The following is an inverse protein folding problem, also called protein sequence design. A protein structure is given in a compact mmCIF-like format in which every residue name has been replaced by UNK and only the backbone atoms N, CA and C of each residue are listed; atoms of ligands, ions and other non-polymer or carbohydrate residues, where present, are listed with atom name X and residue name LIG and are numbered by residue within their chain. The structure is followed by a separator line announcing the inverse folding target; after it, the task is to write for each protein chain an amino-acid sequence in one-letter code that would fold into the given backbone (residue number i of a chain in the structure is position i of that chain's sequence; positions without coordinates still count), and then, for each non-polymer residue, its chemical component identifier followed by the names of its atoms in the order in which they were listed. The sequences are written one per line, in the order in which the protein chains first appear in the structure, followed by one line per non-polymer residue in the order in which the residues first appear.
data_IF_456214578551
#
_entry.id   IF_456214578551
#
_cell.length_a   1.000
_cell.length_b   1.000
_cell.length_c   1.000
_cell.angle_alpha   90.00
_cell.angle_beta   90.00
_cell.angle_gamma   90.00
#
_symmetry.space_group_name_H-M   'P 1'
#
loop_
_entity.id
_entity.type
_entity.pdbx_description
1 polymer ?
#
# COMPACT_ATOMS: atom_id res chain seq x y z
N UNK A 1 0.31 7.30 -4.96
CA UNK A 1 1.63 6.98 -5.74
C UNK A 1 1.97 8.62 -6.37
N UNK A 2 3.22 8.60 -6.15
CA UNK A 2 3.92 9.76 -6.72
C UNK A 2 4.95 9.80 -7.88
N UNK A 3 5.42 10.58 -8.33
CA UNK A 3 6.25 10.47 -9.21
C UNK A 3 7.57 9.37 -9.30
N UNK A 4 7.73 9.04 -8.57
CA UNK A 4 8.94 8.19 -7.56
C UNK A 4 7.87 6.73 -7.49
N UNK A 5 6.78 6.67 -7.98
CA UNK A 5 5.99 5.00 -7.96
C UNK A 5 6.89 5.12 -9.82
N UNK A 6 7.76 4.62 -10.28
CA UNK A 6 8.52 4.86 -11.94
C UNK A 6 7.28 3.82 -12.77
N UNK A 7 7.47 4.73 -13.17
CA UNK A 7 6.43 4.25 -14.73
C UNK A 7 4.79 4.26 -14.55
N UNK A 8 4.68 4.22 -13.36
CA UNK A 8 3.02 4.17 -12.82
C UNK A 8 2.08 5.53 -12.00
N UNK A 9 2.96 6.23 -11.25
CA UNK A 9 2.31 7.20 -10.67
C UNK A 9 2.99 8.25 -11.08
N UNK A 10 2.10 9.22 -11.07
CA UNK A 10 2.17 10.66 -12.61
C UNK A 10 1.80 11.83 -11.71
N UNK A 11 1.87 11.82 -9.68
CA UNK A 11 1.17 13.02 -9.29
C UNK A 11 2.80 13.30 -8.51
N UNK A 12 2.97 14.82 -8.92
CA UNK A 12 4.06 15.65 -8.47
C UNK A 12 4.01 15.49 -7.06
N UNK A 13 5.46 15.30 -6.28
CA UNK A 13 5.37 15.54 -4.81
C UNK A 13 4.47 16.92 -4.50
N UNK A 14 5.15 17.95 -4.86
CA UNK A 14 4.77 19.27 -4.65
C UNK A 14 3.55 20.19 -4.73
N UNK A 15 2.80 19.01 -6.04
CA UNK A 15 1.30 19.76 -6.32
C UNK A 15 0.42 18.70 -5.29
N UNK A 16 0.42 17.60 -4.98
CA UNK A 16 -0.28 16.83 -3.93
C UNK A 16 -0.75 17.57 -2.69
N UNK A 17 0.16 17.96 -2.06
CA UNK A 17 -1.20 19.26 -0.35
C UNK A 17 -1.79 20.22 -1.56
N UNK A 18 -0.85 20.55 -2.34
CA UNK A 18 -2.07 21.77 -2.99
C UNK A 18 -3.49 21.61 -3.16
N UNK A 19 -3.09 19.95 -3.70
CA UNK A 19 -4.24 19.58 -4.52
C UNK A 19 -5.30 19.20 -3.33
N UNK A 20 -5.06 18.47 -1.88
CA UNK A 20 -5.67 17.88 -0.86
C UNK A 20 -6.12 19.44 -0.54
N UNK A 21 -5.50 20.34 -0.31
CA UNK A 21 -6.03 22.02 0.50
C UNK A 21 -7.27 22.21 -0.25
N UNK A 22 -6.78 22.08 -1.67
CA UNK A 22 -7.96 22.78 -2.69
C UNK A 22 -9.38 21.58 -2.63
N UNK A 23 -9.61 20.30 -2.43
CA UNK A 23 -10.30 18.98 -2.27
C UNK A 23 -10.51 19.29 -0.60
N UNK A 24 -10.52 20.21 0.62
CA UNK A 24 -10.44 20.69 1.79
C UNK A 24 -10.16 19.40 2.69
N UNK A 25 -8.91 18.98 2.44
CA UNK A 25 -8.25 17.44 2.93
C UNK A 25 -7.66 18.62 3.88
N UNK A 26 -7.35 18.21 4.85
CA UNK A 26 -6.42 18.68 6.54
C UNK A 26 -5.07 17.45 6.07
N UNK A 27 -4.66 16.36 5.62
CA UNK A 27 -4.14 15.73 5.43
C UNK A 27 -3.89 14.75 4.34
N UNK A 28 -2.99 14.10 4.12
CA UNK A 28 -2.38 13.42 2.84
C UNK A 28 -1.53 12.12 2.99
N UNK A 29 -1.59 11.10 2.53
CA UNK A 29 -0.56 10.09 2.69
C UNK A 29 0.53 9.73 1.44
N UNK A 30 1.51 9.30 1.64
CA UNK A 30 2.03 8.77 -0.06
C UNK A 30 2.64 7.42 0.45
N UNK A 31 2.45 6.61 -0.46
CA UNK A 31 2.27 5.27 -0.45
C UNK A 31 2.84 4.42 -1.92
N UNK A 32 3.89 5.20 -1.85
CA UNK A 32 4.87 4.42 -3.44
C UNK A 32 4.97 3.30 -3.58
N UNK A 33 5.19 2.58 -4.30
CA UNK A 33 5.73 1.44 -5.02
C UNK A 33 6.69 1.08 -4.30
N UNK A 34 7.04 0.98 -3.38
CA UNK A 34 8.23 -0.33 -2.45
C UNK A 34 9.39 0.50 -2.07
N UNK A 35 9.52 1.63 -2.46
CA UNK A 35 10.17 2.69 -2.12
C UNK A 35 9.82 4.69 -1.31
N UNK A 36 10.64 4.84 -0.52
CA UNK A 36 10.21 5.87 0.05
C UNK A 36 11.05 6.92 -0.49
N UNK A 37 11.85 7.15 -1.67
CA UNK A 37 12.40 8.46 -2.16
C UNK A 37 11.82 9.76 -1.88
N UNK A 38 10.80 9.88 -2.52
CA UNK A 38 10.06 11.34 -2.39
C UNK A 38 9.49 11.42 -0.71
N UNK A 39 9.97 10.63 0.33
CA UNK A 39 9.35 10.80 1.61
C UNK A 39 9.44 12.16 1.94
N UNK A 40 10.84 12.95 2.19
CA UNK A 40 11.42 14.33 2.40
C UNK A 40 10.74 15.43 1.53
N UNK A 41 10.44 15.55 0.62
CA UNK A 41 10.05 16.33 -0.10
C UNK A 41 8.82 16.68 0.18
N UNK A 42 8.17 15.27 0.04
CA UNK A 42 6.78 15.46 0.51
C UNK A 42 6.11 16.14 1.69
N UNK A 43 6.86 15.31 3.00
CA UNK A 43 7.24 15.62 4.05
C UNK A 43 6.78 17.54 4.13
N UNK A 44 8.20 18.21 3.30
CA UNK A 44 8.64 19.49 3.22
C UNK A 44 7.24 20.44 2.22
N UNK A 45 6.83 19.55 0.93
CA UNK A 45 5.58 20.04 0.58
C UNK A 45 4.58 20.31 1.62
N UNK A 46 4.15 19.26 1.96
CA UNK A 46 2.85 19.40 3.19
C UNK A 46 3.22 20.20 4.21
N UNK A 47 4.09 20.30 4.74
CA UNK A 47 4.30 21.13 6.09
C UNK A 47 4.38 22.94 5.39
N UNK A 48 4.65 23.21 4.21
CA UNK A 48 4.64 24.19 3.43
C UNK A 48 3.17 24.84 3.09
N UNK A 49 2.29 23.81 2.80
CA UNK A 49 0.96 23.67 2.51
C UNK A 49 -0.10 24.12 3.75
N UNK A 50 0.24 23.77 5.05
CA UNK A 50 -0.22 23.52 5.85
C UNK A 50 -0.74 22.10 6.32
N UNK A 51 -0.60 21.33 5.68
CA UNK A 51 -1.30 19.54 5.42
C UNK A 51 -0.75 18.82 6.54
N UNK A 52 -1.15 18.13 6.87
CA UNK A 52 -0.59 17.12 7.50
C UNK A 52 0.33 16.12 6.87
N UNK A 53 1.41 15.85 6.78
CA UNK A 53 1.92 14.45 5.70
C UNK A 53 1.67 13.19 6.34
N UNK A 54 1.41 12.14 5.97
CA UNK A 54 0.86 10.82 6.31
C UNK A 54 1.94 9.28 5.83
N UNK A 55 3.75 9.15 6.15
CA UNK A 55 4.54 8.95 5.74
C UNK A 55 4.32 7.32 5.21
N UNK A 56 4.17 6.40 4.43
CA UNK A 56 3.99 5.33 4.28
C UNK A 56 4.49 4.92 3.29
N UNK A 57 4.54 3.09 2.74
CA UNK A 57 4.82 2.61 1.47
C UNK A 57 4.19 1.51 0.65
N UNK A 58 3.68 1.55 -0.13
CA UNK A 58 3.01 0.39 -0.50
C UNK A 58 3.70 -0.88 -1.25
N UNK A 59 4.33 -1.85 0.07
CA UNK A 59 5.46 -2.59 0.08
C UNK A 59 5.02 -3.82 -1.04
N UNK A 60 6.01 -4.47 -1.75
CA UNK A 60 5.32 -6.21 -2.26
C UNK A 60 5.85 -7.04 -1.08
N UNK A 61 4.93 -8.21 -0.61
CA UNK A 61 5.43 -9.23 0.04
C UNK A 61 5.30 -10.52 -1.08
N UNK A 62 6.30 -11.05 -0.53
CA UNK A 62 6.90 -12.04 -1.27
C UNK A 62 5.92 -13.26 -0.85
N UNK A 63 5.37 -14.42 -2.38
CA UNK A 63 4.72 -15.46 -1.49
C UNK A 63 4.91 -16.63 -0.18
N UNK A 64 6.26 -16.40 -0.46
CA UNK A 64 7.26 -17.82 0.54
C UNK A 64 8.45 -16.64 1.63
N UNK A 65 9.45 -17.09 1.60
CA UNK A 65 10.22 -15.93 2.39
C UNK A 65 10.97 -14.78 0.58
N UNK A 66 11.38 -13.93 1.38
CA UNK A 66 12.16 -12.88 0.58
C UNK A 66 13.60 -13.51 -0.17
N UNK A 67 14.04 -14.41 0.13
CA UNK A 67 15.00 -15.29 -0.37
C UNK A 67 14.58 -16.32 -1.51
N UNK A 68 13.56 -16.85 -1.31
CA UNK A 68 13.02 -17.75 -2.36
C UNK A 68 12.41 -16.96 -4.11
N UNK A 69 13.03 -17.25 -4.98
CA UNK A 69 13.76 -17.04 -6.01
C UNK A 69 13.19 -17.74 -7.32
N UNK A 70 12.28 -18.63 -7.28
CA UNK A 70 11.13 -19.65 -7.91
C UNK A 70 10.52 -18.94 -9.30
N UNK A 71 10.78 -18.96 -10.11
CA UNK A 71 10.50 -18.42 -11.09
C UNK A 71 8.82 -18.67 -11.50
N UNK A 72 8.79 -19.84 -10.83
CA UNK A 72 7.10 -20.52 -11.41
C UNK A 72 6.48 -20.16 -9.43
N UNK A 73 7.20 -20.05 -9.05
CA UNK A 73 6.46 -19.81 -7.45
C UNK A 73 6.61 -18.45 -7.04
N UNK A 74 7.49 -17.93 -6.90
CA UNK A 74 7.77 -16.81 -6.52
C UNK A 74 8.43 -14.86 -7.57
N UNK A 75 7.70 -15.55 -8.46
CA UNK A 75 7.59 -14.15 -9.45
C UNK A 75 6.71 -13.26 -9.48
N UNK A 76 5.47 -13.88 -8.60
CA UNK A 76 4.36 -13.16 -8.03
C UNK A 76 4.48 -12.33 -6.58
N UNK A 77 3.89 -11.33 -6.28
CA UNK A 77 4.04 -10.48 -4.70
C UNK A 77 2.80 -9.88 -4.65
N UNK A 78 2.26 -9.68 -3.73
CA UNK A 78 0.99 -9.23 -2.87
C UNK A 78 1.98 -7.53 -2.83
N UNK A 79 0.71 -7.36 -2.94
CA UNK A 79 0.33 -5.50 -2.30
C UNK A 79 0.21 -5.46 -0.96
N UNK A 80 0.83 -4.53 0.28
CA UNK A 80 0.76 -4.39 1.38
C UNK A 80 0.33 -2.83 1.51
N UNK A 81 0.07 -1.86 2.32
CA UNK A 81 0.24 -0.35 2.51
C UNK A 81 1.08 -0.50 3.74
N UNK A 82 2.02 0.23 4.05
CA UNK A 82 2.16 0.19 6.08
C UNK A 82 2.61 1.77 6.10
N UNK A 83 1.82 2.59 6.71
CA UNK A 83 1.88 4.08 7.35
C UNK A 83 2.24 4.09 8.58
N UNK A 84 3.67 4.97 9.05
CA UNK A 84 4.07 5.03 10.07
C UNK A 84 3.23 6.19 11.05
N UNK A 85 3.41 5.85 12.27
CA UNK A 85 2.32 6.65 13.42
C UNK A 85 3.40 7.77 14.05
N UNK A 86 4.81 7.39 13.85
CA UNK A 86 5.74 7.95 14.68
C UNK A 86 7.15 7.97 13.89
N UNK A 87 8.54 8.87 14.22
CA UNK A 87 9.46 8.41 14.11
C UNK A 87 10.09 6.97 14.51
N UNK A 88 9.54 6.27 14.78
CA UNK A 88 10.16 4.96 15.63
C UNK A 88 9.97 4.00 14.32
N UNK A 89 8.17 4.09 13.84
CA UNK A 89 7.42 3.27 12.99
C UNK A 89 8.29 3.69 11.67
N UNK A 90 8.65 4.87 11.35
CA UNK A 90 9.41 5.96 9.87
C UNK A 90 10.64 5.05 9.95
N UNK A 91 10.96 4.44 11.43
CA UNK A 91 12.87 4.00 11.22
C UNK A 91 12.36 2.43 10.84
N UNK A 92 11.22 1.60 11.45
CA UNK A 92 11.14 0.37 11.13
C UNK A 92 10.44 -0.18 9.81
N UNK A 93 9.97 1.19 9.10
CA UNK A 93 9.20 1.36 7.85
C UNK A 93 10.34 1.31 6.65
N UNK A 94 11.85 2.14 7.35
CA UNK A 94 12.66 2.42 6.08
C UNK A 94 13.76 1.25 6.32
N UNK A 95 13.51 0.99 7.41
CA UNK A 95 14.04 -0.83 7.27
C UNK A 95 14.20 -2.11 6.75
N UNK A 96 12.54 -1.94 6.78
CA UNK A 96 11.42 -2.95 5.64
C UNK A 96 11.65 -2.27 4.11
N UNK A 97 11.63 -1.62 4.01
CA UNK A 97 12.00 -1.19 2.51
C UNK A 97 13.57 -1.62 2.24
N UNK A 98 14.46 -0.74 3.03
CA UNK A 98 16.26 -0.98 2.73
C UNK A 98 16.35 -2.80 2.82
N UNK A 99 15.84 -3.51 3.47
CA UNK A 99 15.87 -5.11 3.56
C UNK A 99 14.90 -5.71 2.29
N UNK A 100 13.99 -5.25 1.51
CA UNK A 100 13.56 -5.71 0.64
C UNK A 100 14.29 -5.33 -0.90
N UNK A 101 15.27 -4.50 -0.81
CA UNK A 101 16.26 -4.00 -1.86
C UNK A 101 17.37 -5.12 -1.97
N UNK A 102 18.04 -5.32 -0.58
CA UNK A 102 19.07 -5.92 -0.23
C UNK A 102 19.54 -7.30 -0.06
N UNK A 103 18.00 -7.87 0.25
CA UNK A 103 17.95 -9.37 0.52
C UNK A 103 16.82 -9.99 -0.22
N UNK A 104 15.57 -9.16 -0.73
CA UNK A 104 14.33 -9.17 -1.31
C UNK A 104 14.30 -8.81 -2.36
N UNK A 105 15.15 -8.83 -3.56
CA UNK A 105 14.76 -8.26 -4.76
C UNK A 105 14.87 -9.25 -5.81
N UNK A 106 13.79 -9.82 -6.12
CA UNK A 106 13.61 -10.61 -7.20
C UNK A 106 11.98 -9.95 -7.76
N UNK A 107 12.86 -8.81 -9.45
CA UNK A 107 11.72 -8.24 -10.03
C UNK A 107 11.49 -6.94 -9.36
N UNK A 108 10.63 -7.34 -8.35
CA UNK A 108 10.29 -5.73 -7.32
C UNK A 108 10.88 -6.26 -5.98
N UNK A 109 11.22 -5.65 -5.29
CA UNK A 109 12.04 -5.24 -3.56
C UNK A 109 10.75 -5.87 -3.00
N UNK A 110 11.20 -7.15 -2.35
CA UNK A 110 10.13 -7.50 -1.41
C UNK A 110 10.29 -7.70 0.19
N UNK A 111 9.38 -7.96 0.65
CA UNK A 111 9.80 -8.14 1.74
C UNK A 111 8.82 -9.34 2.31
N UNK A 112 9.26 -10.30 3.59
CA UNK A 112 8.43 -11.43 3.81
C UNK A 112 7.80 -11.37 5.21
N UNK A 113 6.71 -12.08 5.12
CA UNK A 113 6.24 -12.03 6.91
C UNK A 113 7.19 -12.38 7.53
N UNK A 114 8.69 -12.61 7.69
CA UNK A 114 9.61 -12.63 8.86
C UNK A 114 9.71 -11.61 9.15
N UNK A 115 10.39 -10.79 8.46
CA UNK A 115 10.56 -8.70 8.68
C UNK A 115 9.75 -8.56 8.73
N UNK A 116 8.50 -8.15 8.65
CA UNK A 116 7.05 -7.84 8.65
C UNK A 116 6.67 -7.82 10.40
N UNK A 117 7.04 -9.03 10.80
CA UNK A 117 6.90 -9.74 12.11
C UNK A 117 7.69 -8.89 13.07
N UNK A 118 8.81 -8.97 12.88
CA UNK A 118 9.71 -8.04 13.30
C UNK A 118 9.87 -6.80 13.60
N UNK A 119 9.33 -5.97 12.72
CA UNK A 119 9.77 -4.49 12.36
C UNK A 119 8.06 -3.88 12.55
N UNK A 120 6.76 -4.44 12.46
CA UNK A 120 5.28 -4.11 12.78
C UNK A 120 5.43 -2.89 13.77
N UNK A 121 6.08 -2.66 14.77
CA UNK A 121 6.18 -1.81 15.37
C UNK A 121 5.79 -0.64 15.23
N UNK A 122 5.03 0.42 15.89
CA UNK A 122 4.70 1.60 15.21
C UNK A 122 4.01 1.92 13.86
N UNK A 123 3.79 0.66 13.14
CA UNK A 123 3.05 1.33 11.70
C UNK A 123 1.65 0.49 12.15
N UNK A 124 1.10 1.43 11.29
CA UNK A 124 -0.03 1.42 10.76
C UNK A 124 -0.03 0.07 9.21
N UNK A 125 -0.77 -1.19 9.02
CA UNK A 125 -1.50 -1.77 7.81
C UNK A 125 -2.60 -2.23 7.50
N UNK A 126 -2.37 -1.84 6.01
CA UNK A 126 -4.22 -1.65 5.51
C UNK A 126 -3.79 -2.98 4.43
N UNK A 127 -5.05 -3.31 3.77
CA UNK A 127 -5.02 -4.74 3.33
C UNK A 127 -4.72 -4.27 1.45
N UNK A 128 -4.65 -3.26 1.07
CA UNK A 128 -3.83 -2.63 -0.12
C UNK A 128 -5.21 -2.87 -0.76
N UNK A 129 -4.91 -2.64 -2.53
CA UNK A 129 -5.51 -2.91 -3.49
C UNK A 129 -5.80 -4.13 -4.04
N UNK A 130 -6.49 -4.54 -4.89
CA UNK A 130 -7.12 -5.86 -5.37
C UNK A 130 -6.02 -6.82 -5.83
N UNK A 131 -4.23 -6.37 -5.50
CA UNK A 131 -3.13 -7.24 -5.48
C UNK A 131 -2.60 -7.96 -4.26
N UNK A 132 -3.50 -7.17 -3.11
CA UNK A 132 -3.37 -7.67 -2.10
C UNK A 132 -3.46 -9.04 -1.90
N UNK A 133 -2.90 -9.23 -0.43
CA UNK A 133 -2.96 -11.02 -0.93
C UNK A 133 -4.81 -11.32 0.00
N UNK A 134 -5.17 -10.65 0.51
CA UNK A 134 -6.38 -11.21 0.64
C UNK A 134 -7.36 -11.21 -0.26
N UNK A 135 -6.86 -9.95 -1.04
CA UNK A 135 -7.93 -9.58 -2.37
C UNK A 135 -7.86 -10.86 -3.40
N UNK A 136 -6.42 -11.16 -3.75
CA UNK A 136 -6.17 -12.42 -4.55
C UNK A 136 -6.94 -13.39 -3.76
N UNK A 137 -6.59 -13.64 -3.16
CA UNK A 137 -7.68 -15.28 -1.72
C UNK A 137 -8.66 -14.88 -2.32
N UNK A 138 -9.45 -13.65 -2.41
CA UNK A 138 -11.22 -13.76 -2.42
C UNK A 138 -11.23 -13.70 -4.33
N UNK A 139 -10.79 -13.04 -4.83
CA UNK A 139 -10.51 -13.21 -6.10
C UNK A 139 -10.68 -14.86 -6.88
N UNK A 140 -9.57 -15.38 -6.12
CA UNK A 140 -9.93 -16.88 -6.67
C UNK A 140 -10.50 -17.90 -5.81
N UNK A 141 -11.86 -17.04 -5.09
CA UNK A 141 -12.97 -18.10 -4.33
C UNK A 141 -12.54 -18.85 -3.08
N UNK A 142 -11.24 -18.22 -2.63
CA UNK A 142 -10.66 -19.04 -1.44
C UNK A 142 -10.80 -18.40 -0.45
N UNK A 143 -11.95 -18.19 0.29
CA UNK A 143 -12.29 -17.61 1.69
C UNK A 143 -11.95 -18.02 2.59
N UNK A 144 -11.52 -18.95 2.86
CA UNK A 144 -10.52 -19.86 3.82
C UNK A 144 -9.64 -19.16 4.05
N UNK A 145 -8.65 -18.92 3.09
CA UNK A 145 -7.19 -18.43 2.75
C UNK A 145 -7.23 -17.07 3.38
N UNK A 146 -8.73 -16.34 2.59
CA UNK A 146 -8.44 -14.83 2.76
C UNK A 146 -9.04 -14.27 4.22
N UNK A 147 -9.56 -15.24 5.21
CA UNK A 147 -9.74 -15.36 6.58
C UNK A 147 -8.11 -15.74 7.39
N UNK A 148 -7.86 -16.52 7.24
CA UNK A 148 -6.76 -16.85 7.70
C UNK A 148 -5.61 -16.00 7.59
N UNK A 149 -5.60 -15.24 6.72
CA UNK A 149 -4.29 -13.84 6.11
C UNK A 149 -4.76 -12.77 7.11
N UNK A 150 -6.22 -12.62 6.88
CA UNK A 150 -6.83 -11.20 7.68
C UNK A 150 -6.70 -11.73 9.03
N UNK A 151 -6.35 -12.78 9.49
CA UNK A 151 -6.13 -12.93 11.31
C UNK A 151 -4.73 -13.05 11.45
N UNK A 152 -4.13 -13.25 10.39
CA UNK A 152 -2.48 -13.47 10.80
C UNK A 152 -2.11 -12.22 10.62
N UNK A 153 -2.55 -10.93 10.09
CA UNK A 153 -2.09 -9.45 10.09
C UNK A 153 -2.78 -8.80 11.28
N UNK A 154 -4.23 -9.35 11.51
CA UNK A 154 -4.68 -8.69 13.08
C UNK A 154 -3.79 -9.24 14.14
N UNK A 155 -3.66 -10.02 14.36
CA UNK A 155 -2.37 -10.81 15.56
C UNK A 155 -1.70 -10.26 15.57
N UNK A 156 -0.40 -9.70 14.25
CA UNK A 156 0.51 -8.62 14.25
C UNK A 156 0.25 -7.32 14.53
N UNK A 157 -0.46 -6.75 14.04
CA UNK A 157 -1.09 -5.14 14.20
C UNK A 157 -1.83 -4.84 15.17
N UNK A 158 -2.87 -5.72 15.69
CA UNK A 158 -3.98 -5.66 16.39
C UNK A 158 -5.21 -4.55 16.05
N UNK A 159 -4.90 -3.42 16.49
CA UNK A 159 -5.92 -2.49 16.53
C UNK A 159 -5.54 -1.54 15.16
N UNK A 160 -4.11 -1.70 14.74
CA UNK A 160 -3.74 -0.86 13.85
C UNK A 160 -4.09 -1.69 12.27
N UNK A 161 -4.70 -2.54 12.35
CA UNK A 161 -4.79 -2.94 11.27
C UNK A 161 -6.01 -2.72 10.25
N UNK A 162 -5.67 -2.80 9.39
CA UNK A 162 -7.46 -2.62 8.26
C UNK A 162 -7.78 -2.99 7.26
N UNK A 163 -8.69 -3.60 6.98
CA UNK A 163 -8.90 -3.78 5.93
C UNK A 163 -9.61 -2.68 4.79
N UNK A 164 -8.89 -2.78 3.48
CA UNK A 164 -9.27 -1.47 2.59
C UNK A 164 -10.23 -1.51 1.80
N UNK A 165 -11.37 -0.42 1.28
CA UNK A 165 -12.29 -1.00 0.83
C UNK A 165 -11.81 0.30 -0.27
N UNK A 166 -12.13 0.48 -1.92
CA UNK A 166 -12.09 1.11 -2.82
C UNK A 166 -13.15 0.97 -3.85
N UNK A 167 -13.35 2.18 -4.34
CA UNK A 167 -14.26 2.80 -5.40
C UNK A 167 -13.71 3.27 -6.72
N UNK A 168 -13.18 2.17 -7.32
CA UNK A 168 -12.39 2.85 -8.85
C UNK A 168 -12.97 2.55 -10.06
N UNK A 169 -14.25 1.87 -9.60
CA UNK A 169 -15.32 1.23 -11.17
C UNK A 169 -14.68 -0.29 -11.35
N UNK A 170 -13.76 -0.74 -11.02
CA UNK A 170 -13.64 -1.75 -11.59
C UNK A 170 -14.76 -3.01 -10.94
N UNK A 171 -14.93 -3.98 -11.49
CA UNK A 171 -16.29 -4.61 -11.09
C UNK A 171 -15.82 -5.98 -9.85
N UNK A 172 -14.58 -6.46 -10.50
CA UNK A 172 -13.47 -7.04 -9.17
C UNK A 172 -13.45 -6.36 -7.95
N UNK A 173 -13.26 -5.23 -8.24
CA UNK A 173 -13.38 -4.44 -6.96
C UNK A 173 -14.98 -4.26 -6.23
N UNK A 174 -15.96 -4.42 -6.61
CA UNK A 174 -17.29 -4.62 -6.01
C UNK A 174 -17.68 -5.76 -5.50
N UNK A 175 -16.83 -6.78 -6.03
CA UNK A 175 -17.08 -8.10 -5.36
C UNK A 175 -16.18 -7.66 -4.11
N UNK A 176 -15.20 -8.01 -3.91
CA UNK A 176 -13.66 -7.87 -3.14
C UNK A 176 -13.84 -6.89 -2.23
N UNK A 177 -15.10 -5.60 -2.22
CA UNK A 177 -15.66 -4.98 -1.40
C UNK A 177 -16.32 -5.84 -0.07
N UNK A 178 -17.54 -6.54 -0.97
CA UNK A 178 -18.63 -6.92 -0.36
C UNK A 178 -17.81 -7.87 0.73
N UNK A 179 -16.96 -9.00 0.10
CA UNK A 179 -16.37 -9.86 0.85
C UNK A 179 -15.61 -9.28 2.23
N UNK A 180 -15.21 -8.13 2.06
CA UNK A 180 -14.19 -7.18 3.14
C UNK A 180 -14.87 -6.84 4.07
N UNK A 181 -16.19 -6.40 3.77
CA UNK A 181 -17.36 -6.19 4.24
C UNK A 181 -17.79 -7.00 5.29
N UNK A 182 -17.83 -8.27 4.87
CA UNK A 182 -17.96 -9.49 5.77
C UNK A 182 -17.21 -9.68 6.60
N UNK A 183 -15.84 -9.73 6.35
CA UNK A 183 -14.89 -10.42 7.24
C UNK A 183 -14.59 -9.74 7.98
N UNK A 184 -14.66 -8.01 7.74
CA UNK A 184 -14.46 -6.90 9.25
C UNK A 184 -15.67 -7.42 9.89
N UNK A 185 -16.69 -7.40 9.75
CA UNK A 185 -17.63 -8.17 10.61
C UNK A 185 -17.24 -9.12 11.44
N UNK A 186 -16.87 -10.26 10.74
CA UNK A 186 -16.71 -11.27 10.79
C UNK A 186 -15.58 -11.63 11.87
N UNK A 187 -14.65 -10.89 11.96
CA UNK A 187 -13.23 -10.41 12.65
C UNK A 187 -12.61 -9.66 13.40
N UNK A 188 -14.18 -8.84 13.19
CA UNK A 188 -13.92 -7.34 14.35
C UNK A 188 -12.53 -6.45 13.60
N UNK A 189 -12.58 -6.19 11.97
CA UNK A 189 -11.36 -5.87 11.61
C UNK A 189 -11.72 -4.41 11.09
N UNK A 190 -11.19 -3.16 11.52
CA UNK A 190 -11.88 -1.92 10.78
C UNK A 190 -11.92 -1.55 9.12
N UNK A 191 -13.00 -1.00 9.20
CA UNK A 191 -12.20 -0.48 7.53
C UNK A 191 -12.00 0.43 7.35
N UNK A 192 -10.63 0.79 6.17
CA UNK A 192 -10.81 2.09 5.84
C UNK A 192 -11.38 2.27 4.35
N UNK A 193 -11.41 3.52 3.97
CA UNK A 193 -11.82 3.56 2.50
C UNK A 193 -10.83 4.53 2.04
N UNK A 194 -10.06 4.39 1.03
CA UNK A 194 -8.67 4.61 -0.32
C UNK A 194 -9.13 4.97 -1.45
N UNK A 195 -8.08 5.75 -2.14
CA UNK A 195 -8.28 6.06 -3.39
C UNK A 195 -7.54 5.40 -4.78
N UNK A 196 -6.25 4.98 -3.82
CA UNK A 196 -5.57 4.78 -4.87
C UNK A 196 -5.00 5.60 -5.78
N UNK A 197 -4.99 6.67 -5.44
CA UNK A 197 -4.79 7.75 -6.95
C UNK A 197 -3.19 7.82 -7.50
N UNK A 198 -3.23 7.65 -8.47
CA UNK A 198 -2.02 7.51 -9.57
C UNK A 198 -1.73 8.76 -10.47
N UNK A 199 -2.88 9.76 -10.29
CA UNK A 199 -2.91 11.37 -10.71
C UNK A 199 -3.76 12.07 -10.37
N UNK A 200 -3.52 13.72 -10.12
CA UNK A 200 -4.56 14.40 -9.25
C UNK A 200 -5.50 14.66 -9.69
N UNK A 201 -5.65 14.76 -11.21
CA UNK A 201 -7.13 15.20 -11.73
C UNK A 201 -7.53 14.01 -13.06
N UNK A 202 -9.17 14.35 -12.87
CA UNK A 202 -9.32 13.19 -14.00
C UNK A 202 -9.26 13.32 -15.20
N UNK A 203 -8.57 15.07 -15.65
CA UNK A 203 -8.02 15.15 -17.29
C UNK A 203 -6.91 14.03 -17.44
N UNK A 204 -6.03 14.08 -15.76
CA UNK A 204 -4.70 13.38 -16.64
C UNK A 204 -4.52 12.26 -16.74
N UNK A 205 -5.96 11.48 -16.54
CA UNK A 205 -5.88 9.87 -17.11
C UNK A 205 -5.35 9.57 -18.20
N UNK A 206 -5.62 10.29 -19.04
CA UNK A 206 -4.68 10.32 -20.55
C UNK A 206 -3.55 10.19 -21.10
N UNK A 207 -2.86 11.21 -19.87
CA UNK A 207 -1.30 11.40 -19.64
C UNK A 207 -1.03 9.91 -18.80
N UNK A 208 -1.92 9.54 -17.85
CA UNK A 208 -1.42 8.32 -17.06
C UNK A 208 -1.48 7.31 -17.78
N UNK A 209 -2.79 6.68 -19.03
CA UNK A 209 -2.42 5.99 -19.99
C UNK A 209 -0.90 5.42 -20.64
N UNK A 210 -0.54 7.00 -21.16
CA UNK A 210 0.39 7.23 -21.87
C UNK A 210 1.54 6.64 -21.15
N UNK A 211 1.98 7.12 -20.12
CA UNK A 211 2.99 6.90 -18.85
C UNK A 211 2.66 5.20 -18.81
N UNK A 212 2.03 4.22 -18.69
CA UNK A 212 1.30 3.34 -18.78
C UNK A 212 2.07 2.16 -19.99
N UNK A 213 2.32 2.82 -20.98
CA UNK A 213 2.81 1.97 -22.33
C UNK A 213 4.36 1.81 -22.56
N UNK A 214 4.94 3.01 -21.42
CA UNK A 214 6.45 2.79 -21.75
C UNK A 214 7.12 1.39 -20.59
N UNK A 215 5.95 1.18 -19.27
CA UNK A 215 6.05 0.17 -18.67
C UNK A 215 6.56 -1.68 -19.64
#
# INVERSE_FOLDING_TARGET
HSEFSLLDGANRIKDLPVRAKELGMDSIAITDHGVMFGTIDFYKACKANGVKPIIGCEVYVAPRTRFDKDPNLDSKYNHLILLAKNNEGYKNLSKLVSLSFVEGFYYKPRIDKEILEKYHENLICCSACLAGEINQAILKGDMQEAENVAKWFKNIFGKDYYLEVQNNGVKEQVLVNQKLIELSKKLNIPLIATNDAHYLKKEDAYNHEVLLCIQ
#
